data_IF_969785754383
#
_entry.id   IF_969785754383
#
_cell.length_a   1.000
_cell.length_b   1.000
_cell.length_c   1.000
_cell.angle_alpha   90.00
_cell.angle_beta   90.00
_cell.angle_gamma   90.00
#
_symmetry.space_group_name_H-M   'P 1'
#
loop_
_entity.id
_entity.type
_entity.pdbx_description
1 polymer ?
#
# COMPACT_ATOMS: atom_id res chain seq x y z
N UNK A 1 -13.08 33.30 4.08
CA UNK A 1 -13.08 31.82 4.71
C UNK A 1 -13.18 31.26 3.33
N UNK A 2 -12.40 30.59 2.67
CA UNK A 2 -12.18 29.28 1.85
C UNK A 2 -11.43 28.94 1.11
N UNK A 3 -11.08 28.28 2.37
CA UNK A 3 -9.69 27.33 2.28
C UNK A 3 -9.58 25.98 1.93
N UNK A 4 -9.31 25.98 0.22
CA UNK A 4 -9.48 25.21 -0.53
C UNK A 4 -8.08 23.91 -0.34
N UNK A 5 -8.10 23.44 0.83
CA UNK A 5 -7.08 22.53 1.46
C UNK A 5 -7.81 21.10 0.29
N UNK A 6 -8.04 20.93 -1.05
CA UNK A 6 -7.90 19.68 -1.43
C UNK A 6 -6.39 19.82 -2.66
N UNK A 7 -5.31 19.68 -1.31
CA UNK A 7 -3.72 19.54 -2.68
C UNK A 7 -4.34 17.91 -3.25
N UNK A 8 -5.16 18.03 -4.22
CA UNK A 8 -5.26 17.60 -5.60
C UNK A 8 -3.90 17.74 -6.67
N UNK A 9 -2.84 17.43 -6.11
CA UNK A 9 -1.51 16.76 -7.19
C UNK A 9 -1.63 16.19 -8.13
N UNK A 10 -2.10 16.42 -9.13
CA UNK A 10 -2.31 15.46 -10.12
C UNK A 10 -1.02 14.52 -10.71
N UNK A 11 -1.16 13.39 -10.78
CA UNK A 11 -0.48 12.24 -9.75
C UNK A 11 -0.10 11.63 -8.68
N UNK A 12 -1.06 11.64 -7.68
CA UNK A 12 -0.77 10.55 -6.29
C UNK A 12 -1.23 9.80 -7.00
N UNK A 13 -0.61 8.34 -6.59
CA UNK A 13 -1.12 6.95 -7.16
C UNK A 13 -0.93 6.60 -5.41
N UNK A 14 -2.02 5.79 -5.30
CA UNK A 14 -1.78 4.74 -3.84
C UNK A 14 -2.44 3.57 -4.38
N UNK A 15 -2.28 2.02 -3.77
CA UNK A 15 -2.05 0.65 -3.79
C UNK A 15 -2.31 0.49 -2.44
N UNK A 16 -2.93 -0.59 -2.10
CA UNK A 16 -3.14 -1.37 -0.69
C UNK A 16 -3.24 -2.46 -1.31
N UNK A 17 -2.07 -3.53 -0.85
CA UNK A 17 -1.66 -4.64 -0.35
C UNK A 17 -2.17 -6.05 0.50
N UNK A 18 -3.01 -6.54 0.18
CA UNK A 18 -3.67 -7.68 1.13
C UNK A 18 -2.59 -9.07 1.20
N UNK A 19 -2.27 -9.47 2.49
CA UNK A 19 -1.43 -10.49 2.67
C UNK A 19 -1.81 -11.52 3.77
N UNK A 20 -2.26 -12.69 3.33
CA UNK A 20 -3.04 -13.81 4.43
C UNK A 20 -1.83 -14.67 4.86
N UNK A 21 -0.58 -14.52 4.45
CA UNK A 21 0.53 -15.28 5.49
C UNK A 21 0.64 -16.00 4.87
N UNK A 22 -0.18 -16.68 3.80
CA UNK A 22 0.13 -18.26 3.10
C UNK A 22 0.43 -18.15 1.55
N UNK A 23 0.02 -17.16 0.84
CA UNK A 23 -0.19 -16.83 -0.52
C UNK A 23 0.88 -15.52 -0.92
N UNK A 24 1.26 -15.29 -2.48
CA UNK A 24 1.64 -13.66 -2.20
C UNK A 24 0.51 -12.57 -2.25
N UNK A 25 1.08 -11.44 -1.76
CA UNK A 25 -0.09 -10.27 -1.45
C UNK A 25 -0.10 -10.34 -2.80
N UNK A 26 -1.44 -9.94 -2.80
CA UNK A 26 -2.51 -9.52 -3.84
C UNK A 26 -2.66 -7.67 -3.77
N UNK A 27 -3.18 -6.99 -5.01
CA UNK A 27 -3.70 -5.77 -5.10
C UNK A 27 -4.97 -5.78 -4.23
N UNK A 28 -5.28 -5.16 -3.26
CA UNK A 28 -6.97 -4.99 -3.17
C UNK A 28 -7.54 -4.02 -3.47
N UNK A 29 -6.94 -2.36 -3.82
CA UNK A 29 -6.77 -1.65 -4.03
C UNK A 29 -6.27 -0.49 -4.96
N UNK A 30 -6.51 0.02 -5.75
CA UNK A 30 -5.62 1.16 -6.65
C UNK A 30 -6.65 2.07 -7.11
N UNK A 31 -5.83 3.27 -7.02
CA UNK A 31 -6.13 4.66 -7.35
C UNK A 31 -5.76 6.20 -7.68
N UNK A 32 -5.70 6.79 -8.39
CA UNK A 32 -4.71 7.87 -8.66
C UNK A 32 -5.83 8.87 -8.02
N UNK A 33 -5.15 10.39 -7.86
CA UNK A 33 -5.61 11.71 -7.58
C UNK A 33 -6.90 11.25 -6.18
N UNK A 34 -8.78 11.57 -6.83
CA UNK A 34 -9.06 11.94 -5.34
C UNK A 34 -9.23 10.21 -4.95
N UNK A 35 -9.05 9.12 -5.61
CA UNK A 35 -9.37 7.77 -5.31
C UNK A 35 -8.30 7.27 -4.73
N UNK A 36 -6.76 7.85 -4.90
CA UNK A 36 -6.02 7.39 -4.00
C UNK A 36 -5.94 8.07 -2.57
N UNK A 37 -6.29 9.55 -2.67
CA UNK A 37 -6.65 10.20 -1.20
C UNK A 37 -7.46 9.46 -0.56
N UNK A 38 -8.76 8.56 -1.02
CA UNK A 38 -9.68 8.35 -0.26
C UNK A 38 -9.30 6.99 0.59
N UNK A 39 -8.23 6.35 -0.28
CA UNK A 39 -7.28 4.92 0.15
C UNK A 39 -6.52 4.97 1.12
N UNK A 40 -5.92 6.14 0.39
CA UNK A 40 -5.14 7.22 2.05
C UNK A 40 -5.67 7.39 3.27
N UNK A 41 -6.70 8.16 3.19
CA UNK A 41 -7.79 8.19 4.39
C UNK A 41 -8.13 6.94 4.86
N UNK A 42 -8.69 5.96 4.17
CA UNK A 42 -9.17 5.09 4.84
C UNK A 42 -8.05 4.25 5.68
N UNK A 43 -6.95 4.34 5.00
CA UNK A 43 -5.57 3.30 5.68
C UNK A 43 -5.58 3.47 6.79
N UNK A 44 -5.48 5.33 7.10
CA UNK A 44 -5.46 6.01 8.55
C UNK A 44 -6.38 5.77 9.25
N UNK A 45 -7.84 5.90 8.86
CA UNK A 45 -8.42 5.32 9.61
C UNK A 45 -8.75 3.93 10.35
N UNK A 46 -7.82 2.94 9.55
CA UNK A 46 -7.93 1.77 9.92
C UNK A 46 -6.38 1.47 10.73
N UNK A 47 -5.79 1.72 10.83
CA UNK A 47 -4.42 1.68 11.27
C UNK A 47 -4.03 0.52 10.29
N UNK A 48 -4.01 1.06 8.90
CA UNK A 48 -3.14 0.30 8.06
C UNK A 48 -1.56 0.89 7.76
N UNK A 49 -0.81 0.24 7.85
CA UNK A 49 0.56 1.32 7.86
C UNK A 49 0.65 2.02 6.17
N UNK A 50 0.94 3.04 6.36
CA UNK A 50 1.40 3.67 5.03
C UNK A 50 2.78 4.11 4.70
N UNK A 51 3.82 2.90 3.39
CA UNK A 51 4.66 2.98 2.94
C UNK A 51 4.78 4.12 1.67
N UNK A 52 5.51 5.22 1.56
CA UNK A 52 5.85 6.06 0.57
C UNK A 52 6.92 5.86 -0.33
N UNK A 53 7.00 5.33 -1.43
CA UNK A 53 7.51 5.41 -2.57
C UNK A 53 6.96 5.41 -3.68
N UNK A 54 7.25 6.94 -4.48
CA UNK A 54 7.11 6.85 -5.98
C UNK A 54 7.42 5.72 -6.91
N UNK A 55 8.56 5.30 -7.40
CA UNK A 55 8.73 4.03 -8.30
C UNK A 55 8.01 3.17 -7.30
N UNK A 56 8.37 2.25 -6.11
CA UNK A 56 7.11 1.65 -5.91
C UNK A 56 6.07 1.14 -6.19
N UNK A 57 5.35 2.21 -6.09
CA UNK A 57 3.39 2.72 -6.35
C UNK A 57 3.36 2.79 -7.80
N UNK A 58 3.95 3.28 -8.36
CA UNK A 58 4.06 3.06 -10.08
C UNK A 58 4.45 1.90 -10.71
N UNK A 59 5.25 0.77 -9.78
CA UNK A 59 5.61 -0.52 -10.27
C UNK A 59 4.21 -1.45 -10.03
N UNK A 60 3.69 -1.37 -8.67
CA UNK A 60 2.67 -1.96 -7.89
C UNK A 60 1.31 -1.37 -8.57
N UNK A 61 0.93 -0.27 -9.71
CA UNK A 61 -0.16 0.00 -9.94
C UNK A 61 -0.33 -0.56 -11.34
N UNK A 62 0.65 -1.08 -11.87
CA UNK A 62 0.41 -2.10 -13.45
C UNK A 62 0.15 -3.03 -12.88
N UNK A 63 0.35 -3.85 -11.79
CA UNK A 63 -0.63 -4.99 -11.46
C UNK A 63 -2.20 -4.68 -11.45
N UNK A 64 -2.80 -6.01 -11.80
CA UNK A 64 -4.04 -6.09 -11.94
C UNK A 64 -5.10 -6.41 -10.51
N UNK A 65 -6.12 -5.52 -10.72
CA UNK A 65 -6.97 -5.56 -9.23
C UNK A 65 -7.39 -6.94 -9.24
N UNK A 66 -7.23 -7.64 -7.38
CA UNK A 66 -7.31 -8.71 -7.14
C UNK A 66 -6.38 -9.91 -7.65
N UNK A 67 -5.31 -9.75 -8.65
CA UNK A 67 -4.62 -10.34 -8.85
C UNK A 67 -3.16 -10.20 -7.89
N UNK A 68 -2.59 -11.34 -7.58
CA UNK A 68 -1.13 -11.62 -7.04
C UNK A 68 -0.28 -10.83 -7.71
N UNK A 69 1.05 -10.40 -6.21
CA UNK A 69 1.92 -9.78 -7.22
C UNK A 69 3.29 -10.32 -8.05
N UNK A 70 3.43 -10.27 -8.90
CA UNK A 70 4.17 -10.90 -9.69
C UNK A 70 5.94 -11.64 -9.42
N UNK A 71 5.99 -12.41 -9.44
CA UNK A 71 7.58 -12.31 -8.64
C UNK A 71 8.86 -12.32 -8.95
N UNK A 72 8.86 -10.91 -9.33
CA UNK A 72 9.62 -9.59 -9.58
C UNK A 72 9.67 -8.77 -8.86
N UNK A 73 8.19 -8.51 -8.18
CA UNK A 73 8.30 -7.39 -7.13
C UNK A 73 8.16 -7.98 -5.86
N UNK A 74 8.07 -9.00 -5.53
CA UNK A 74 8.12 -9.76 -4.32
C UNK A 74 9.60 -9.38 -3.03
N UNK A 75 10.34 -9.19 -3.58
CA UNK A 75 11.16 -8.73 -2.93
C UNK A 75 10.97 -7.03 -2.30
N UNK A 76 10.33 -5.97 -3.02
CA UNK A 76 10.12 -5.26 -2.96
C UNK A 76 8.87 -4.75 -1.98
N UNK A 77 7.99 -5.61 -2.22
CA UNK A 77 6.33 -5.83 -1.29
C UNK A 77 7.28 -6.86 0.07
N UNK A 78 8.02 -7.62 0.35
CA UNK A 78 8.97 -8.24 1.43
C UNK A 78 9.14 -7.14 2.30
N UNK A 79 9.59 -5.68 1.17
CA UNK A 79 10.46 -5.13 2.10
C UNK A 79 8.71 -4.11 2.92
N UNK A 80 7.87 -3.90 2.26
CA UNK A 80 6.95 -3.02 2.14
C UNK A 80 6.52 -3.76 4.03
N UNK A 81 6.09 -5.25 3.64
CA UNK A 81 5.72 -6.23 4.55
C UNK A 81 6.36 -6.02 5.90
N UNK A 82 7.87 -6.12 5.47
CA UNK A 82 9.04 -5.82 6.79
C UNK A 82 8.45 -4.67 7.70
N UNK A 83 8.38 -4.02 7.21
CA UNK A 83 8.37 -2.49 7.55
C UNK A 83 7.24 -2.58 8.23
N UNK A 84 5.79 -2.43 7.68
CA UNK A 84 4.65 -2.66 8.49
C UNK A 84 4.25 -3.56 9.48
N UNK A 85 5.17 -4.46 9.53
CA UNK A 85 5.27 -5.40 10.90
C UNK A 85 6.17 -4.80 12.01
N UNK A 86 7.73 -4.49 11.32
CA UNK A 86 8.18 -3.36 12.09
C UNK A 86 7.44 -2.11 13.11
N UNK A 87 6.51 -1.36 12.41
CA UNK A 87 5.58 -0.33 12.73
C UNK A 87 4.66 -0.92 13.66
N UNK A 88 4.23 -2.35 13.69
CA UNK A 88 3.15 -2.85 14.69
C UNK A 88 3.89 -3.44 15.65
N UNK A 89 5.41 -3.22 15.78
CA UNK A 89 6.08 -4.26 16.53
C UNK A 89 6.11 -5.37 16.95
N UNK A 90 5.41 -6.52 15.59
CA UNK A 90 4.94 -8.20 15.97
C UNK A 90 6.47 -8.36 14.61
N UNK A 91 7.37 -8.80 15.03
CA UNK A 91 8.63 -9.67 14.05
C UNK A 91 7.74 -10.91 13.24
N UNK A 92 7.82 -11.46 12.12
CA UNK A 92 7.27 -12.56 11.62
C UNK A 92 8.44 -13.65 12.41
N UNK A 93 7.89 -13.97 13.47
CA UNK A 93 9.01 -15.12 14.31
C UNK A 93 9.12 -15.11 15.84
N UNK A 94 8.53 -14.10 16.85
CA UNK A 94 8.00 -14.08 17.93
C UNK A 94 7.29 -15.31 18.45
N UNK A 95 7.22 -16.40 17.79
CA UNK A 95 6.30 -17.32 18.71
C UNK A 95 6.60 -18.64 17.85
N UNK A 96 7.67 -19.71 18.83
CA UNK A 96 8.30 -20.74 18.94
C UNK A 96 8.15 -20.88 20.58
#
# INVERSE_FOLDING_TARGET
MNDQTGSNKPGEIAVSLHYDQRNAPIVSAKGEGDLAHRILELAMEHDVPIYQDTHLVQLLSQVDLDTEIPPQLYLAVAEIIAFAYRLKDRLPGDRI
#
